data_IF_352554579405
#
_entry.id   IF_352554579405
#
_cell.length_a   1.000
_cell.length_b   1.000
_cell.length_c   1.000
_cell.angle_alpha   90.00
_cell.angle_beta   90.00
_cell.angle_gamma   90.00
#
_symmetry.space_group_name_H-M   'P 1'
#
loop_
_entity.id
_entity.type
_entity.pdbx_description
1 polymer ?
#
# COMPACT_ATOMS: atom_id res chain seq x y z
N UNK A 1 -3.78 1.10 -0.52
CA UNK A 1 -4.30 1.35 1.12
C UNK A 1 -5.35 1.45 2.09
N UNK A 2 -6.20 2.21 0.81
CA UNK A 2 -7.38 2.64 1.93
C UNK A 2 -8.43 1.51 2.16
N UNK A 3 -8.52 0.75 1.12
CA UNK A 3 -8.96 -0.64 1.43
C UNK A 3 -8.64 -1.63 2.06
N UNK A 4 -7.42 -1.74 2.50
CA UNK A 4 -6.63 -2.09 3.59
C UNK A 4 -7.36 -1.69 5.25
N UNK A 5 -6.99 -0.49 5.14
CA UNK A 5 -6.93 0.12 6.26
C UNK A 5 -8.34 0.30 6.98
N UNK A 6 -9.48 0.63 6.20
CA UNK A 6 -10.55 0.32 6.54
C UNK A 6 -11.44 -1.23 7.03
N UNK A 7 -10.99 -1.96 6.29
CA UNK A 7 -10.62 -3.53 6.75
C UNK A 7 -10.17 -3.85 7.85
N UNK A 8 -8.62 -3.19 8.40
CA UNK A 8 -8.25 -2.92 9.62
C UNK A 8 -9.08 -3.08 10.81
N UNK A 9 -9.75 -1.44 10.74
CA UNK A 9 -10.22 -0.85 11.66
C UNK A 9 -11.12 -1.74 11.86
N UNK A 10 -11.94 -2.52 10.70
CA UNK A 10 -13.25 -3.09 11.50
C UNK A 10 -12.92 -4.62 12.18
N UNK A 11 -12.12 -5.02 11.46
CA UNK A 11 -11.61 -6.24 12.66
C UNK A 11 -10.75 -5.69 14.06
N UNK A 12 -9.91 -4.43 14.26
CA UNK A 12 -9.53 -3.78 15.01
C UNK A 12 -10.92 -3.62 16.34
N UNK A 13 -11.81 -2.67 15.83
CA UNK A 13 -12.95 -2.62 15.96
C UNK A 13 -13.80 -4.21 16.87
N UNK A 14 -13.77 -5.08 16.32
CA UNK A 14 -14.39 -6.32 16.91
C UNK A 14 -13.60 -6.74 17.64
N UNK A 15 -12.12 -6.33 17.90
CA UNK A 15 -11.22 -7.45 19.05
C UNK A 15 -11.17 -6.97 20.03
N UNK A 16 -11.28 -5.48 20.37
CA UNK A 16 -11.03 -4.40 21.35
C UNK A 16 -12.74 -3.18 21.98
N UNK A 17 -13.17 -3.04 22.98
CA UNK A 17 -14.34 -2.64 23.25
C UNK A 17 -13.36 -1.55 23.89
N UNK A 18 -12.25 -1.16 24.46
CA UNK A 18 -11.47 -0.11 25.03
C UNK A 18 -10.80 0.60 23.95
N UNK A 19 -11.01 1.77 24.14
CA UNK A 19 -10.44 2.88 22.89
C UNK A 19 -8.89 2.91 23.08
N UNK A 20 -8.61 2.94 24.77
CA UNK A 20 -7.00 2.68 25.01
C UNK A 20 -6.50 1.79 24.54
N UNK A 21 -7.00 0.18 24.71
CA UNK A 21 -5.78 -0.88 24.02
C UNK A 21 -5.97 -0.26 22.38
N UNK A 22 -7.33 -0.09 21.69
CA UNK A 22 -6.67 0.40 20.24
C UNK A 22 -5.80 1.08 19.70
N UNK A 23 -5.72 2.57 20.55
CA UNK A 23 -4.42 3.48 20.58
C UNK A 23 -3.25 2.90 20.65
N UNK A 24 -3.18 1.93 21.93
CA UNK A 24 -1.80 1.54 22.38
C UNK A 24 -1.42 1.19 20.87
N UNK A 25 -2.38 -0.24 20.45
CA UNK A 25 -1.99 -1.07 19.17
C UNK A 25 -1.35 -0.85 17.70
N UNK A 26 -2.20 0.93 17.33
CA UNK A 26 -2.09 1.44 16.75
C UNK A 26 -0.61 1.97 17.14
N UNK A 27 -0.20 2.49 18.36
CA UNK A 27 1.24 3.53 18.59
C UNK A 27 1.57 2.39 18.60
N UNK A 28 2.10 0.89 18.75
CA UNK A 28 2.73 0.06 18.55
C UNK A 28 2.93 0.12 17.12
N UNK A 29 1.88 -0.61 16.22
CA UNK A 29 2.16 -0.75 14.72
C UNK A 29 2.80 0.46 13.77
N UNK A 30 3.01 1.78 14.30
CA UNK A 30 3.18 2.59 13.68
C UNK A 30 4.87 2.67 14.30
N UNK A 31 5.25 2.57 15.55
CA UNK A 31 6.27 2.15 16.09
C UNK A 31 7.41 1.17 15.30
N UNK A 32 6.24 0.07 14.85
CA UNK A 32 7.16 -1.27 14.15
C UNK A 32 7.71 -0.64 12.62
N UNK A 33 6.61 -0.05 12.04
CA UNK A 33 6.97 0.36 11.06
C UNK A 33 8.32 1.72 10.74
N UNK A 34 8.19 2.06 11.89
CA UNK A 34 8.91 3.34 11.52
C UNK A 34 10.51 3.05 11.93
N UNK A 35 10.89 2.29 12.94
CA UNK A 35 11.81 1.26 13.79
C UNK A 35 12.67 -0.04 11.95
N UNK A 36 11.65 0.03 11.68
CA UNK A 36 11.75 -1.12 10.27
C UNK A 36 11.81 -0.15 9.73
N UNK A 37 11.58 0.85 8.93
CA UNK A 37 11.62 1.90 7.53
C UNK A 37 13.03 2.03 8.29
N UNK A 38 13.43 3.04 8.82
CA UNK A 38 14.99 3.78 8.66
C UNK A 38 16.19 2.74 8.19
N UNK A 39 16.29 1.62 8.93
CA UNK A 39 17.18 0.64 8.19
C UNK A 39 17.03 0.30 6.85
N UNK A 40 16.45 -0.14 6.21
CA UNK A 40 15.83 -0.69 5.58
C UNK A 40 16.16 0.43 4.35
N UNK A 41 15.70 1.76 4.47
CA UNK A 41 15.96 2.51 3.91
C UNK A 41 17.40 3.11 3.94
N UNK A 42 17.90 2.88 4.79
CA UNK A 42 19.34 3.76 4.51
C UNK A 42 20.19 2.45 3.86
N UNK A 43 20.10 0.75 4.42
CA UNK A 43 20.53 -0.18 3.92
C UNK A 43 20.20 -0.84 2.86
N UNK A 44 19.15 -1.33 2.57
CA UNK A 44 18.51 -2.18 1.73
C UNK A 44 17.90 -1.73 0.51
N UNK A 45 17.32 -0.58 0.83
CA UNK A 45 16.92 0.44 -0.19
C UNK A 45 17.88 0.85 -1.75
N UNK A 46 18.46 0.83 -1.54
CA UNK A 46 19.41 1.14 -2.78
C UNK A 46 19.93 -0.52 -3.26
N UNK A 47 20.61 -1.49 -2.79
CA UNK A 47 20.38 -2.88 -2.90
C UNK A 47 19.23 -3.49 -3.61
N UNK A 48 18.09 -3.07 -3.27
CA UNK A 48 16.69 -3.86 -3.81
C UNK A 48 16.38 -3.16 -4.78
N UNK A 49 16.83 -2.00 -5.15
CA UNK A 49 16.45 -1.39 -6.30
C UNK A 49 18.07 -1.86 -7.10
N UNK A 50 18.67 -1.58 -6.72
CA UNK A 50 19.54 -2.01 -8.11
C UNK A 50 19.32 -3.21 -8.71
N UNK A 51 18.77 -4.32 -8.06
CA UNK A 51 18.48 -5.60 -7.78
C UNK A 51 17.41 -6.33 -8.64
N UNK A 52 16.41 -5.88 -8.21
CA UNK A 52 14.58 -5.43 -8.83
C UNK A 52 14.37 -4.60 -9.78
N UNK A 53 15.22 -3.74 -9.65
CA UNK A 53 14.62 -2.60 -10.95
C UNK A 53 13.49 -2.36 -10.63
N UNK A 54 13.65 -0.85 -11.16
CA UNK A 54 12.05 -0.08 -10.56
C UNK A 54 10.86 -0.65 -10.52
N UNK A 55 11.01 -1.67 -12.00
CA UNK A 55 9.38 -1.96 -12.65
C UNK A 55 9.05 -3.06 -12.03
N UNK A 56 10.20 -3.69 -11.79
CA UNK A 56 9.72 -4.98 -10.82
C UNK A 56 9.70 -4.64 -9.18
N UNK A 57 9.79 -3.57 -8.85
CA UNK A 57 9.47 -3.17 -7.37
C UNK A 57 7.97 -2.32 -7.45
N UNK A 58 7.81 -2.11 -8.33
CA UNK A 58 6.32 -1.45 -8.76
C UNK A 58 5.18 -2.90 -9.17
N UNK A 59 5.87 -3.82 -9.73
CA UNK A 59 4.50 -4.75 -9.76
C UNK A 59 4.49 -5.70 -8.68
N UNK A 60 5.93 -6.37 -7.62
CA UNK A 60 6.05 -6.77 -6.45
C UNK A 60 4.82 -6.10 -5.49
N UNK A 61 4.83 -4.40 -5.51
CA UNK A 61 3.71 -4.30 -4.51
C UNK A 61 2.50 -4.58 -4.96
N UNK A 62 1.60 -4.65 -5.99
CA UNK A 62 0.21 -5.19 -6.55
C UNK A 62 0.41 -6.78 -6.09
N UNK A 63 1.18 -7.16 -6.12
CA UNK A 63 1.44 -8.12 -5.57
C UNK A 63 1.31 -8.37 -4.20
N UNK A 64 1.80 -7.96 -3.22
CA UNK A 64 1.43 -7.70 -2.17
C UNK A 64 0.18 -7.14 -1.38
N UNK A 65 -0.14 -6.41 -2.29
CA UNK A 65 -1.83 -6.03 -2.02
C UNK A 65 -2.97 -7.36 -2.41
N UNK A 66 -2.51 -8.38 -3.04
CA UNK A 66 -3.15 -9.32 -3.54
C UNK A 66 -3.09 -10.63 -2.29
N UNK A 67 -1.79 -10.91 -1.41
CA UNK A 67 -1.62 -11.68 -0.73
C UNK A 67 -2.28 -10.96 0.26
N UNK A 68 -2.11 -9.73 0.89
CA UNK A 68 -2.95 -9.45 2.01
C UNK A 68 -3.95 -9.81 2.21
N UNK A 69 -4.81 -9.24 0.91
CA UNK A 69 -6.03 -9.22 0.28
C UNK A 69 -6.78 -10.74 0.56
N UNK A 70 -6.47 -11.93 0.15
CA UNK A 70 -6.48 -12.71 0.17
C UNK A 70 -6.48 -13.88 1.42
N UNK A 71 -5.27 -12.96 2.56
CA UNK A 71 -5.37 -13.73 3.80
C UNK A 71 -6.26 -13.00 4.59
N UNK A 72 -7.02 -11.61 4.48
CA UNK A 72 -8.03 -11.29 4.98
C UNK A 72 -9.33 -12.39 4.49
N UNK A 73 -9.21 -12.59 3.10
CA UNK A 73 -10.49 -13.35 3.11
C UNK A 73 -11.01 -14.89 3.85
N UNK A 74 -9.67 -15.52 3.93
CA UNK A 74 -9.37 -16.20 4.42
C UNK A 74 -9.62 -16.59 6.30
N UNK A 75 -9.18 -15.74 6.31
CA UNK A 75 -9.27 -15.43 8.18
C UNK A 75 -8.76 -14.09 8.66
N UNK A 76 -9.57 -13.16 9.04
CA UNK A 76 -9.66 -11.46 9.48
C UNK A 76 -9.24 -11.49 10.76
N UNK A 77 -8.22 -12.09 11.07
CA UNK A 77 -7.90 -11.88 12.39
C UNK A 77 -6.77 -10.22 13.14
N UNK A 78 -6.64 -10.09 13.88
CA UNK A 78 -5.67 -8.55 14.35
C UNK A 78 -4.50 -9.39 14.16
N UNK A 79 -3.87 -10.67 13.82
CA UNK A 79 -2.34 -10.62 13.80
C UNK A 79 -2.29 -10.68 12.64
N UNK A 80 -3.28 -10.94 11.87
CA UNK A 80 -2.95 -10.36 9.94
C UNK A 80 -2.99 -9.22 9.82
N UNK A 81 -3.75 -8.19 10.67
CA UNK A 81 -3.78 -6.68 10.39
C UNK A 81 -2.61 -5.97 10.54
N UNK A 82 -1.98 -6.53 11.97
CA UNK A 82 -0.21 -5.97 12.37
C UNK A 82 0.25 -6.27 11.67
N UNK A 83 0.51 -7.66 10.92
CA UNK A 83 1.37 -8.24 9.91
C UNK A 83 1.22 -7.20 8.13
N UNK A 84 0.01 -7.51 7.79
CA UNK A 84 -0.07 -6.64 6.88
C UNK A 84 -0.03 -5.17 6.68
N UNK A 85 -0.16 -4.55 7.75
CA UNK A 85 -0.08 -2.88 8.17
C UNK A 85 1.37 -2.49 8.05
N UNK A 86 2.19 -3.74 8.94
CA UNK A 86 3.44 -3.21 8.73
C UNK A 86 4.19 -3.54 7.82
N UNK A 87 3.85 -4.61 7.07
CA UNK A 87 4.47 -5.14 5.92
C UNK A 87 4.32 -4.14 4.45
N UNK A 88 3.10 -4.01 4.31
CA UNK A 88 2.87 -2.99 3.15
C UNK A 88 3.35 -1.34 3.53
N UNK A 89 3.13 -0.98 4.96
CA UNK A 89 3.83 0.25 5.23
C UNK A 89 5.16 0.42 4.97
N UNK A 90 5.94 -0.78 5.55
CA UNK A 90 7.28 -0.75 5.53
C UNK A 90 7.52 -0.70 3.65
N UNK A 91 6.60 -1.72 2.96
CA UNK A 91 7.10 -1.20 1.76
C UNK A 91 6.97 -0.70 1.01
N UNK A 92 5.66 0.57 0.92
CA UNK A 92 5.84 2.07 0.55
C UNK A 92 6.82 2.66 1.53
N UNK A 93 7.03 2.78 2.50
CA UNK A 93 7.93 3.93 3.13
C UNK A 93 9.57 3.79 2.69
N UNK A 94 9.84 2.64 2.72
CA UNK A 94 10.97 2.03 2.81
C UNK A 94 11.22 2.27 1.24
N UNK A 95 10.93 0.99 0.48
CA UNK A 95 10.85 1.13 -1.15
C UNK A 95 10.14 1.66 -1.98
N UNK A 96 8.95 1.63 -2.58
CA UNK A 96 8.54 2.28 -3.10
C UNK A 96 8.67 4.04 -3.24
N UNK A 97 8.25 4.55 -2.07
CA UNK A 97 8.24 6.13 -1.77
C UNK A 97 10.45 6.37 -2.74
N UNK A 98 11.28 6.10 -2.37
CA UNK A 98 12.79 5.87 -2.90
C UNK A 98 12.42 6.02 -4.43
N UNK A 99 11.85 4.52 -4.74
CA UNK A 99 12.05 4.22 -5.80
C UNK A 99 11.61 5.19 -7.16
N UNK A 100 9.93 5.50 -6.70
CA UNK A 100 9.36 6.64 -7.39
C UNK A 100 10.24 8.30 -7.35
N UNK A 101 11.13 8.48 -6.63
CA UNK A 101 12.33 9.49 -6.68
C UNK A 101 13.04 9.50 -7.71
N UNK A 102 13.58 7.81 -7.45
CA UNK A 102 14.26 8.13 -8.67
C UNK A 102 14.03 8.26 -10.16
N UNK A 103 12.09 7.79 -10.38
CA UNK A 103 11.63 7.70 -11.65
C UNK A 103 11.86 9.37 -11.78
N UNK A 104 11.55 10.18 -10.83
CA UNK A 104 11.14 11.67 -10.86
C UNK A 104 12.48 12.47 -11.46
N UNK A 105 13.63 11.77 -10.75
CA UNK A 105 14.61 12.80 -11.13
C UNK A 105 15.43 12.72 -12.29
N UNK A 106 14.71 11.49 -12.81
CA UNK A 106 15.15 11.37 -14.34
C UNK A 106 14.23 12.27 -15.42
N UNK A 107 13.10 13.14 -14.97
CA UNK A 107 12.32 14.09 -15.26
C UNK A 107 13.36 15.59 -15.32
N UNK A 108 12.80 16.34 -16.24
CA UNK A 108 13.18 17.95 -16.24
C UNK A 108 12.61 18.75 -15.57
N UNK A 109 13.70 19.53 -14.69
CA UNK A 109 12.91 20.22 -13.42
C UNK A 109 11.44 20.47 -13.40
N UNK A 110 11.27 21.26 -14.16
CA UNK A 110 9.93 21.48 -14.29
C UNK A 110 8.88 20.80 -14.59
N UNK A 111 9.20 19.59 -15.18
CA UNK A 111 8.52 18.34 -15.57
C UNK A 111 8.80 17.11 -14.34
N UNK A 112 9.62 17.38 -13.06
CA UNK A 112 9.25 16.85 -12.01
C UNK A 112 8.63 17.38 -11.15
N UNK A 113 8.63 18.70 -10.73
CA UNK A 113 8.00 19.34 -9.84
C UNK A 113 6.62 18.75 -10.38
N UNK A 114 6.07 19.22 -11.14
CA UNK A 114 4.41 19.20 -11.88
C UNK A 114 4.44 17.67 -11.41
N UNK A 115 4.77 16.12 -11.95
CA UNK A 115 4.60 15.07 -11.69
C UNK A 115 4.52 14.44 -10.13
N UNK A 116 5.59 15.41 -9.53
CA UNK A 116 5.19 14.60 -7.97
C UNK A 116 4.14 14.99 -7.19
N UNK A 117 3.89 16.72 -7.78
CA UNK A 117 2.69 17.31 -6.73
C UNK A 117 1.92 16.74 -7.37
N UNK A 118 1.71 16.08 -8.51
CA UNK A 118 0.19 15.73 -9.21
C UNK A 118 -0.05 14.68 -8.55
N UNK A 119 0.93 13.68 -8.56
CA UNK A 119 0.94 12.17 -8.42
C UNK A 119 0.81 11.86 -6.82
N UNK A 120 1.80 12.41 -5.52
CA UNK A 120 1.31 12.68 -4.35
C UNK A 120 -0.02 12.97 -3.81
N UNK A 121 -0.39 13.95 -4.96
CA UNK A 121 -2.19 15.48 -4.11
C UNK A 121 -3.01 14.43 -4.98
N UNK A 122 -3.09 14.73 -6.07
CA UNK A 122 -4.42 14.51 -6.98
C UNK A 122 -4.39 12.89 -7.14
N UNK A 123 -3.92 11.85 -7.45
CA UNK A 123 -3.70 10.67 -7.61
C UNK A 123 -3.85 10.19 -6.17
N UNK A 124 -3.10 10.59 -5.26
CA UNK A 124 -3.24 9.55 -3.97
C UNK A 124 -4.95 10.20 -3.28
N UNK A 125 -5.28 11.32 -3.31
CA UNK A 125 -6.56 11.81 -3.13
C UNK A 125 -7.55 11.29 -4.00
N UNK A 126 -7.33 10.92 -4.98
CA UNK A 126 -8.48 10.29 -6.12
C UNK A 126 -8.93 8.96 -5.90
N UNK A 127 -7.49 8.06 -5.71
CA UNK A 127 -7.17 7.16 -4.57
C UNK A 127 -8.02 6.58 -3.46
N UNK A 128 -7.71 7.70 -2.48
CA UNK A 128 -8.66 7.98 -1.26
C UNK A 128 -10.33 7.47 -1.23
N UNK A 129 -10.49 8.64 -2.19
CA UNK A 129 -12.14 8.80 -2.55
C UNK A 129 -12.70 7.21 -3.20
N UNK A 130 -11.93 7.38 -4.34
CA UNK A 130 -12.35 6.05 -5.13
C UNK A 130 -12.69 4.99 -4.08
N UNK A 131 -11.48 4.48 -3.37
CA UNK A 131 -11.52 3.43 -2.19
C UNK A 131 -12.38 3.68 -1.17
N UNK A 132 -12.89 4.70 -0.58
CA UNK A 132 -13.68 4.96 0.11
C UNK A 132 -15.43 4.81 -0.16
N UNK A 133 -15.58 5.60 -1.70
CA UNK A 133 -16.92 4.64 -2.64
C UNK A 133 -16.63 3.21 -2.89
N UNK A 134 -16.34 2.92 -3.28
CA UNK A 134 -16.03 1.45 -3.39
C UNK A 134 -16.44 0.58 -2.05
N UNK A 135 -15.86 0.97 -1.14
CA UNK A 135 -16.56 0.03 0.66
C UNK A 135 -17.50 0.35 1.00
N UNK A 136 -18.06 1.46 0.46
CA UNK A 136 -19.68 2.43 0.70
C UNK A 136 -20.08 1.71 -0.29
N UNK A 137 -20.16 1.25 -1.65
CA UNK A 137 -20.92 0.31 -2.41
C UNK A 137 -21.37 -1.32 -1.38
N UNK A 138 -19.64 -1.45 -1.50
CA UNK A 138 -20.48 -2.58 -0.75
C UNK A 138 -20.98 -2.91 0.25
N UNK A 139 -20.74 -2.02 1.21
CA UNK A 139 -22.06 -2.05 2.52
C UNK A 139 -23.09 -1.37 1.73
N UNK A 140 -23.31 -0.68 0.95
CA UNK A 140 -24.79 -0.55 0.70
C UNK A 140 -25.56 -2.07 0.11
N UNK A 141 -24.76 -2.69 -0.73
CA UNK A 141 -25.21 -3.77 -1.16
C UNK A 141 -24.90 -5.29 0.06
N UNK A 142 -24.50 -4.71 0.57
CA UNK A 142 -24.95 -6.01 1.87
C UNK A 142 -23.89 -6.84 1.64
N UNK A 143 -22.60 -6.47 1.03
CA UNK A 143 -21.54 -7.27 1.02
C UNK A 143 -20.57 -7.69 2.06
N UNK A 144 -20.40 -8.63 2.68
CA UNK A 144 -19.50 -8.84 4.08
C UNK A 144 -18.37 -8.35 4.18
N UNK A 145 -18.16 -7.40 5.17
CA UNK A 145 -16.49 -6.79 5.26
C UNK A 145 -15.19 -7.57 4.71
N UNK A 146 -15.79 -8.66 4.87
CA UNK A 146 -14.75 -9.86 4.87
C UNK A 146 -13.90 -10.08 2.94
N UNK A 147 -15.44 -9.87 2.06
CA UNK A 147 -15.68 -10.20 0.81
C UNK A 147 -15.34 -8.59 0.10
N UNK A 148 -15.30 -8.06 1.33
CA UNK A 148 -14.78 -6.33 -0.36
C UNK A 148 -13.47 -6.46 -0.69
N UNK A 149 -11.96 -7.04 0.31
CA UNK A 149 -10.75 -7.03 -0.39
C UNK A 149 -10.59 -8.35 -1.32
N UNK A 150 -11.63 -9.06 -1.54
CA UNK A 150 -11.64 -9.96 -2.42
C UNK A 150 -11.94 -9.28 -3.85
N UNK A 151 -13.26 -8.22 -4.21
CA UNK A 151 -13.21 -7.32 -5.12
C UNK A 151 -12.69 -6.54 -5.27
N UNK A 152 -11.62 -6.26 -4.65
CA UNK A 152 -10.22 -5.06 -4.70
C UNK A 152 -9.12 -5.87 -5.73
N UNK A 153 -9.43 -7.03 -5.66
CA UNK A 153 -8.43 -8.12 -6.19
C UNK A 153 -7.96 -7.75 -7.28
N UNK A 154 -8.90 -7.72 -8.04
CA UNK A 154 -9.14 -7.46 -9.98
C UNK A 154 -8.26 -5.87 -10.10
N UNK A 155 -8.72 -5.32 -9.33
CA UNK A 155 -7.96 -3.82 -9.39
C UNK A 155 -6.41 -3.60 -9.12
N UNK A 156 -6.15 -4.50 -7.96
CA UNK A 156 -5.12 -4.82 -7.74
C UNK A 156 -3.95 -5.20 -8.89
N UNK A 157 -4.15 -5.84 -9.50
CA UNK A 157 -4.36 -6.96 -10.70
C UNK A 157 -3.64 -5.97 -11.75
N UNK A 158 -4.84 -5.19 -11.67
CA UNK A 158 -4.75 -4.37 -13.40
C UNK A 158 -3.84 -3.01 -12.78
N UNK A 159 -3.50 -2.43 -11.43
CA UNK A 159 -2.23 -1.68 -11.40
C UNK A 159 -0.93 -2.55 -11.54
N UNK A 160 -1.17 -4.20 -11.28
CA UNK A 160 0.28 -4.19 -11.26
C UNK A 160 0.72 -5.28 -12.61
N UNK A 161 -0.45 -4.78 -13.43
CA UNK A 161 -0.08 -5.29 -14.69
C UNK A 161 0.75 -3.76 -15.67
N UNK A 162 0.32 -2.55 -15.23
CA UNK A 162 0.06 -1.17 -15.51
C UNK A 162 1.92 -0.93 -14.91
N UNK A 163 2.23 -1.40 -13.74
CA UNK A 163 3.52 -1.03 -13.19
C UNK A 163 4.56 -1.59 -14.22
N UNK A 164 3.84 -2.99 -15.46
CA UNK A 164 5.03 -4.14 -15.68
C UNK A 164 5.64 -2.75 -17.51
N UNK A 165 3.78 -2.45 -17.66
CA UNK A 165 3.90 -1.84 -19.11
C UNK A 165 4.97 -0.80 -18.79
N UNK A 166 4.77 0.30 -17.84
CA UNK A 166 5.05 1.52 -17.73
C UNK A 166 6.98 1.21 -17.85
N UNK A 167 7.21 0.11 -17.15
CA UNK A 167 8.34 0.04 -16.77
C UNK A 167 9.12 -0.53 -17.63
N UNK A 168 8.79 -0.89 -18.88
CA UNK A 168 9.11 -1.55 -20.16
C UNK A 168 9.36 -0.21 -21.31
N UNK A 169 8.38 0.64 -20.93
CA UNK A 169 8.49 1.86 -22.03
C UNK A 169 9.64 2.93 -21.34
N UNK A 170 9.75 3.08 -20.09
CA UNK A 170 10.68 4.19 -19.56
C UNK A 170 11.87 3.86 -19.63
N UNK A 171 12.44 2.83 -20.04
CA UNK A 171 14.49 2.08 -20.01
C UNK A 171 14.55 2.53 -19.25
N UNK A 172 13.92 2.77 -17.78
CA UNK A 172 15.00 2.77 -16.84
C UNK A 172 15.49 1.24 -16.06
N UNK A 173 16.56 1.33 -16.25
CA UNK A 173 17.54 0.07 -16.04
C UNK A 173 16.60 -1.30 -15.14
#
# INVERSE_FOLDING_TARGET
>A
MTVHWMTAISIIDAWSSDSVERIALFGQMEQMVTILTLPTQLLLTSIIINFLGVGRILFLYGVAFLIVFSTYAISPTISIVIFATVFLRLFEYAINKPTREIVFSHLKQNDRYKSSVFIDTFCTRLGDLSGSLFISLGNVMGVGFSLIPIFAMPIAGIFSYFGIKIAKETKIY
#
